data_IF_498941671527
#
_entry.id   IF_498941671527
#
_cell.length_a   1.000
_cell.length_b   1.000
_cell.length_c   1.000
_cell.angle_alpha   90.00
_cell.angle_beta   90.00
_cell.angle_gamma   90.00
#
_symmetry.space_group_name_H-M   'P 1'
#
loop_
_entity.id
_entity.type
_entity.pdbx_description
1 polymer ?
#
# COMPACT_ATOMS: atom_id res chain seq x y z
N UNK A 1 -31.79 -58.26 18.46
CA UNK A 1 -33.26 -58.11 18.06
C UNK A 1 -34.09 -57.91 19.82
N UNK A 2 -34.09 -56.88 20.11
CA UNK A 2 -35.00 -56.03 21.05
C UNK A 2 -34.51 -56.55 22.57
N UNK A 3 -33.31 -56.08 24.03
CA UNK A 3 -33.52 -54.71 24.55
C UNK A 3 -35.33 -55.18 25.94
N UNK A 4 -34.71 -55.14 26.78
CA UNK A 4 -35.19 -53.94 27.95
C UNK A 4 -34.64 -54.88 29.00
N UNK A 5 -33.57 -53.80 30.19
CA UNK A 5 -33.84 -53.89 31.71
C UNK A 5 -34.16 -53.22 32.29
N UNK A 6 -35.12 -53.48 33.57
CA UNK A 6 -35.19 -52.82 34.63
C UNK A 6 -34.14 -51.92 35.41
N UNK A 7 -35.29 -50.76 36.12
CA UNK A 7 -35.74 -50.39 36.96
C UNK A 7 -34.66 -49.98 38.20
N UNK A 8 -34.72 -48.97 38.83
CA UNK A 8 -35.04 -48.78 40.41
C UNK A 8 -33.53 -47.77 41.18
N UNK A 9 -33.79 -47.11 41.73
CA UNK A 9 -33.37 -46.42 43.11
C UNK A 9 -32.41 -45.55 43.46
N UNK A 10 -32.27 -44.75 43.24
CA UNK A 10 -32.25 -43.67 44.52
C UNK A 10 -31.34 -44.19 45.95
N UNK A 11 -30.66 -43.37 46.14
CA UNK A 11 -29.91 -42.86 47.84
C UNK A 11 -29.18 -41.77 47.79
N UNK A 12 -29.59 -40.48 48.36
CA UNK A 12 -29.29 -39.26 48.32
C UNK A 12 -28.19 -39.36 49.67
N UNK A 13 -26.86 -38.83 49.35
CA UNK A 13 -25.75 -38.30 50.20
C UNK A 13 -25.27 -36.55 49.88
N UNK A 14 -25.58 -35.59 50.84
CA UNK A 14 -24.69 -34.54 50.93
C UNK A 14 -23.51 -34.46 50.87
N UNK A 15 -22.48 -34.02 50.08
CA UNK A 15 -21.41 -33.53 50.95
C UNK A 15 -21.04 -32.04 49.83
N UNK A 16 -21.11 -31.10 50.73
CA UNK A 16 -20.77 -29.84 50.20
C UNK A 16 -19.25 -29.59 50.12
N UNK A 17 -18.39 -29.28 49.77
CA UNK A 17 -16.91 -28.41 50.14
C UNK A 17 -16.79 -27.76 48.62
N UNK A 18 -16.85 -26.45 49.15
CA UNK A 18 -16.75 -25.36 48.51
C UNK A 18 -15.16 -25.14 48.34
N UNK A 19 -15.09 -24.38 46.70
CA UNK A 19 -13.99 -24.30 46.68
C UNK A 19 -14.15 -22.78 45.44
N UNK A 20 -13.66 -21.52 46.19
CA UNK A 20 -13.88 -20.56 45.45
C UNK A 20 -12.73 -20.46 44.68
N UNK A 21 -12.70 -20.45 42.84
CA UNK A 21 -11.62 -19.82 42.10
C UNK A 21 -12.33 -19.45 41.33
N UNK A 22 -12.39 -18.08 41.78
CA UNK A 22 -12.77 -17.15 40.41
C UNK A 22 -12.16 -17.39 39.19
N UNK A 23 -13.07 -17.97 38.20
CA UNK A 23 -12.61 -17.68 36.83
C UNK A 23 -12.87 -16.35 36.25
N UNK A 24 -12.25 -14.89 36.44
CA UNK A 24 -12.53 -14.06 35.28
C UNK A 24 -12.57 -14.97 33.97
N UNK A 25 -13.99 -15.09 33.38
CA UNK A 25 -14.51 -15.41 32.26
C UNK A 25 -14.46 -13.86 31.67
N UNK A 26 -13.35 -13.23 30.85
CA UNK A 26 -13.71 -12.14 29.51
C UNK A 26 -14.79 -12.45 28.85
N UNK A 27 -15.54 -11.78 28.87
CA UNK A 27 -16.41 -11.64 27.83
C UNK A 27 -16.07 -11.63 26.60
N UNK A 28 -16.39 -12.92 25.96
CA UNK A 28 -16.43 -13.00 24.42
C UNK A 28 -17.59 -12.06 23.46
N UNK A 29 -16.84 -11.25 23.28
CA UNK A 29 -17.59 -10.43 22.69
C UNK A 29 -18.22 -10.76 21.42
N UNK A 30 -19.45 -10.55 21.15
CA UNK A 30 -19.98 -11.56 20.03
C UNK A 30 -19.46 -11.01 18.78
N UNK A 31 -18.66 -12.06 17.77
CA UNK A 31 -18.07 -11.46 16.38
C UNK A 31 -19.32 -10.39 15.45
N UNK A 32 -20.41 -10.21 15.47
CA UNK A 32 -20.75 -9.44 15.30
C UNK A 32 -20.77 -8.19 15.94
N UNK A 33 -20.69 -7.68 17.40
CA UNK A 33 -20.44 -6.91 17.69
C UNK A 33 -18.86 -5.99 17.58
N UNK A 34 -18.09 -6.75 17.23
CA UNK A 34 -16.90 -5.89 15.98
C UNK A 34 -17.09 -5.10 15.19
N UNK A 35 -18.12 -6.18 14.72
CA UNK A 35 -18.15 -5.36 13.16
C UNK A 35 -19.24 -4.33 12.80
N UNK A 36 -19.86 -4.02 14.32
CA UNK A 36 -20.27 -2.83 14.23
C UNK A 36 -19.46 -1.31 14.72
N UNK A 37 -18.00 -1.52 15.57
CA UNK A 37 -17.61 -0.72 15.86
C UNK A 37 -16.87 -0.09 14.89
N UNK A 38 -16.25 -0.66 13.69
CA UNK A 38 -15.54 -0.06 13.00
C UNK A 38 -16.06 1.20 11.85
N UNK A 39 -17.27 0.70 11.88
CA UNK A 39 -18.00 1.48 10.64
C UNK A 39 -18.09 3.15 10.93
N UNK A 40 -17.66 3.55 9.98
CA UNK A 40 -18.11 5.16 10.10
C UNK A 40 -19.39 5.63 8.83
N UNK A 41 -20.05 6.47 8.81
CA UNK A 41 -21.10 6.79 8.71
C UNK A 41 -20.22 7.90 7.08
N UNK A 42 -21.37 7.92 6.10
CA UNK A 42 -20.99 9.43 5.32
C UNK A 42 -21.27 10.41 6.02
N UNK A 43 -19.96 11.43 5.61
CA UNK A 43 -20.12 13.17 5.80
C UNK A 43 -21.14 13.51 4.46
N UNK A 44 -22.34 13.83 4.72
CA UNK A 44 -22.64 14.82 3.65
C UNK A 44 -22.34 16.31 3.28
N UNK A 45 -21.82 16.53 4.19
CA UNK A 45 -20.94 18.12 4.20
C UNK A 45 -19.95 18.16 3.55
N UNK A 46 -18.63 16.69 3.35
CA UNK A 46 -17.87 16.47 3.23
C UNK A 46 -17.32 14.97 2.48
N UNK A 47 -17.57 14.68 1.41
CA UNK A 47 -17.68 13.52 0.74
C UNK A 47 -16.56 12.66 0.52
N UNK A 48 -15.98 11.73 0.49
CA UNK A 48 -14.72 10.55 -0.34
C UNK A 48 -14.01 11.35 -1.43
N UNK A 49 -15.10 12.00 -2.41
CA UNK A 49 -14.34 12.87 -3.44
C UNK A 49 -13.90 14.20 -3.14
N UNK A 50 -15.13 15.09 -2.00
CA UNK A 50 -14.26 16.62 -1.66
C UNK A 50 -12.71 15.44 -1.58
N UNK A 51 -12.56 14.96 -0.12
CA UNK A 51 -11.37 14.19 -0.02
C UNK A 51 -10.36 14.08 -1.15
N UNK A 52 -10.60 13.12 -2.29
CA UNK A 52 -9.72 13.28 -3.48
C UNK A 52 -9.76 14.60 -4.45
N UNK A 53 -10.47 14.98 -4.20
CA UNK A 53 -10.31 16.86 -4.69
C UNK A 53 -9.49 17.19 -4.09
N UNK A 54 -9.50 17.53 -2.71
CA UNK A 54 -8.27 18.16 -1.67
C UNK A 54 -7.03 17.29 -1.92
N UNK A 55 -6.82 16.13 -2.10
CA UNK A 55 -5.92 15.40 -1.98
C UNK A 55 -5.10 16.24 -3.56
N UNK A 56 -5.79 15.91 -4.44
CA UNK A 56 -5.61 16.17 -6.01
C UNK A 56 -5.07 17.83 -5.91
N UNK A 57 -5.67 18.69 -5.42
CA UNK A 57 -5.61 20.71 -5.12
C UNK A 57 -4.23 19.97 -4.37
N UNK A 58 -3.83 20.12 -3.60
CA UNK A 58 -2.46 19.57 -3.00
C UNK A 58 -1.57 19.07 -3.84
N UNK A 59 -1.65 17.82 -4.00
CA UNK A 59 -0.27 17.39 -5.33
C UNK A 59 0.51 17.70 -5.98
N UNK A 60 -1.16 18.82 -7.12
CA UNK A 60 -0.88 19.45 -8.24
C UNK A 60 -0.30 20.88 -7.77
N UNK A 61 -0.47 21.30 -6.64
CA UNK A 61 0.32 22.84 -6.00
C UNK A 61 1.53 22.65 -5.41
N UNK A 62 2.64 21.13 -5.53
CA UNK A 62 3.43 21.48 -4.78
C UNK A 62 4.39 20.84 -6.11
N UNK A 63 4.15 20.95 -7.33
CA UNK A 63 4.74 20.03 -8.61
C UNK A 63 5.08 21.92 -9.00
N UNK A 64 6.93 21.51 -9.69
CA UNK A 64 7.72 22.85 -10.06
C UNK A 64 8.10 21.95 -11.37
N UNK A 65 8.21 23.12 -12.34
CA UNK A 65 9.24 23.34 -13.55
C UNK A 65 10.57 22.96 -13.17
N UNK A 66 10.77 21.68 -14.55
CA UNK A 66 12.34 20.92 -14.32
C UNK A 66 12.46 20.76 -15.87
N UNK A 67 13.45 21.00 -16.86
CA UNK A 67 13.74 21.64 -17.89
C UNK A 67 12.47 21.11 -18.96
N UNK A 68 11.20 22.33 -18.91
CA UNK A 68 10.40 21.75 -19.30
C UNK A 68 9.63 21.13 -19.42
N UNK A 69 9.61 19.79 -18.29
CA UNK A 69 8.51 19.24 -17.48
C UNK A 69 7.70 19.63 -16.00
N UNK A 70 7.01 18.73 -15.58
CA UNK A 70 7.31 19.13 -13.79
C UNK A 70 7.67 18.38 -13.27
N UNK A 71 7.89 17.97 -12.27
CA UNK A 71 8.55 17.44 -10.92
C UNK A 71 8.33 17.67 -9.56
N UNK A 72 8.27 16.59 -8.69
CA UNK A 72 7.46 16.94 -7.31
C UNK A 72 8.97 17.84 -7.04
N UNK A 73 8.16 18.91 -5.89
CA UNK A 73 9.51 19.88 -5.43
C UNK A 73 10.21 19.16 -4.15
N UNK A 74 9.86 17.99 -3.60
CA UNK A 74 10.03 17.32 -2.56
C UNK A 74 9.21 15.84 -2.45
N UNK A 75 9.69 14.90 -1.74
CA UNK A 75 9.36 13.89 -1.68
C UNK A 75 8.09 13.59 -0.27
N UNK A 76 8.91 14.74 0.56
CA UNK A 76 7.89 15.05 2.28
C UNK A 76 8.34 16.37 2.14
N UNK A 77 7.11 17.48 2.35
CA UNK A 77 6.59 18.55 3.24
C UNK A 77 5.53 18.66 3.63
N UNK A 78 5.69 19.64 4.67
CA UNK A 78 4.50 20.03 5.50
C UNK A 78 3.21 21.36 4.75
N UNK A 79 2.41 20.78 5.32
CA UNK A 79 0.76 21.31 4.81
C UNK A 79 1.25 23.30 4.04
N UNK A 80 2.57 23.77 4.58
CA UNK A 80 2.38 25.20 3.90
C UNK A 80 3.89 24.68 2.43
N UNK A 81 4.07 23.94 2.46
CA UNK A 81 4.58 23.16 1.04
C UNK A 81 6.02 23.32 1.36
N UNK A 82 6.53 23.80 2.83
CA UNK A 82 7.97 24.01 2.49
C UNK A 82 8.98 22.46 2.73
N UNK A 83 10.02 22.22 2.55
CA UNK A 83 10.76 20.65 2.21
C UNK A 83 11.01 20.20 3.58
N UNK A 84 10.38 18.97 3.97
CA UNK A 84 11.31 18.67 5.20
C UNK A 84 12.43 17.99 4.81
N UNK A 85 13.63 18.62 4.87
CA UNK A 85 14.79 18.59 4.60
C UNK A 85 15.67 17.97 5.95
N UNK A 86 15.20 18.01 6.79
CA UNK A 86 15.86 17.27 7.85
C UNK A 86 15.57 15.47 7.94
N UNK A 87 14.21 15.41 6.92
CA UNK A 87 13.61 13.59 7.10
C UNK A 87 14.85 13.24 6.16
N UNK A 88 14.87 12.09 6.05
CA UNK A 88 15.65 11.24 5.24
C UNK A 88 15.33 11.23 3.27
N UNK A 89 13.96 11.26 3.67
CA UNK A 89 13.52 11.18 2.03
C UNK A 89 12.86 12.99 1.61
N UNK A 90 13.29 13.54 2.82
CA UNK A 90 13.19 15.36 2.57
C UNK A 90 13.45 15.80 0.98
N UNK A 91 14.85 15.88 0.79
CA UNK A 91 15.64 16.55 -0.66
C UNK A 91 15.76 15.19 -1.42
N UNK A 92 14.12 14.17 -1.42
CA UNK A 92 14.43 13.81 -3.10
C UNK A 92 12.89 14.11 -3.34
N UNK A 93 13.00 13.49 -5.04
CA UNK A 93 12.14 13.42 -5.70
C UNK A 93 12.09 12.51 -6.51
N UNK A 94 11.44 11.50 -8.00
CA UNK A 94 11.25 10.95 -8.67
C UNK A 94 10.44 9.82 -8.36
N UNK A 95 10.63 8.53 -9.65
CA UNK A 95 9.73 7.45 -9.05
C UNK A 95 9.52 6.15 -8.59
N UNK A 96 10.94 6.64 -7.15
CA UNK A 96 11.05 5.20 -6.64
C UNK A 96 9.98 5.71 -5.25
N UNK A 97 9.97 4.07 -4.13
CA UNK A 97 8.54 4.42 -3.46
C UNK A 97 8.08 5.30 -2.67
N UNK A 98 8.56 6.18 -1.72
CA UNK A 98 7.74 7.43 -1.12
C UNK A 98 7.70 8.55 -2.41
N UNK A 99 8.25 8.63 -3.23
CA UNK A 99 8.48 10.12 -3.95
C UNK A 99 7.46 9.76 -4.73
N UNK A 100 7.29 8.34 -5.21
CA UNK A 100 6.12 7.75 -6.22
C UNK A 100 5.49 8.97 -7.47
N UNK A 101 6.53 9.35 -8.01
CA UNK A 101 5.98 10.07 -9.48
C UNK A 101 5.25 9.69 -10.42
N UNK A 102 5.37 8.32 -11.05
CA UNK A 102 4.98 7.55 -11.81
C UNK A 102 2.99 7.52 -11.42
N UNK A 103 3.11 6.99 -10.11
CA UNK A 103 1.64 6.78 -9.47
C UNK A 103 0.94 8.20 -9.25
N UNK A 104 1.65 8.46 -9.03
CA UNK A 104 1.19 10.03 -8.59
C UNK A 104 0.92 10.57 -10.04
N UNK A 105 1.61 10.97 -11.02
CA UNK A 105 1.18 10.95 -12.05
C UNK A 105 -0.08 10.19 -13.13
N UNK A 106 -0.15 9.03 -12.33
CA UNK A 106 -1.33 7.95 -12.99
C UNK A 106 -2.68 8.80 -12.28
N UNK A 107 -2.71 9.09 -11.13
CA UNK A 107 -3.84 9.26 -10.21
C UNK A 107 -4.27 10.96 -10.35
N UNK A 108 -3.50 11.88 -10.70
CA UNK A 108 -3.66 13.31 -11.36
C UNK A 108 -4.48 12.95 -12.61
N UNK A 109 -3.54 12.16 -13.62
CA UNK A 109 -4.44 11.70 -15.06
C UNK A 109 -5.71 11.24 -14.47
N UNK A 110 -6.30 9.56 -13.96
CA UNK A 110 -7.17 9.38 -14.01
C UNK A 110 -8.46 10.42 -13.21
N UNK A 111 -8.03 11.21 -12.39
CA UNK A 111 -8.85 12.14 -11.74
C UNK A 111 -9.51 13.61 -12.98
N UNK A 112 -8.54 13.76 -13.69
CA UNK A 112 -8.65 14.89 -14.35
C UNK A 112 -9.25 14.19 -16.28
N UNK A 113 -9.37 12.70 -15.93
CA UNK A 113 -10.48 12.37 -16.36
C UNK A 113 -11.62 12.44 -16.08
N UNK A 114 -12.08 11.89 -14.48
CA UNK A 114 -13.20 11.63 -14.21
C UNK A 114 -13.71 13.55 -14.43
N UNK A 115 -12.92 14.43 -14.27
CA UNK A 115 -13.77 16.24 -13.71
C UNK A 115 -13.08 16.57 -15.53
N UNK A 116 -12.81 15.96 -16.37
CA UNK A 116 -12.74 16.22 -17.62
C UNK A 116 -11.79 17.46 -17.49
N UNK A 117 -10.54 17.97 -16.63
CA UNK A 117 -9.78 18.93 -16.16
C UNK A 117 -8.71 18.26 -17.51
N UNK A 118 -8.68 19.12 -18.68
CA UNK A 118 -7.67 18.87 -19.74
C UNK A 118 -6.35 19.98 -19.36
N UNK A 119 -6.58 20.80 -18.34
CA UNK A 119 -4.91 21.53 -17.36
C UNK A 119 -4.02 20.37 -17.14
N UNK A 120 -5.04 19.83 -15.86
CA UNK A 120 -4.65 18.71 -14.85
C UNK A 120 -4.25 17.21 -15.57
N UNK A 121 -4.65 17.38 -16.56
CA UNK A 121 -4.42 15.89 -17.81
C UNK A 121 -2.98 16.53 -18.01
N UNK A 122 -2.58 17.50 -18.35
CA UNK A 122 -1.70 18.26 -19.44
C UNK A 122 -0.38 17.91 -18.06
N UNK A 123 -0.47 18.38 -16.77
CA UNK A 123 -0.06 18.23 -15.65
C UNK A 123 0.60 16.81 -15.52
N UNK A 124 -0.26 16.09 -15.25
CA UNK A 124 -0.24 14.65 -15.33
C UNK A 124 1.03 13.97 -16.32
N UNK A 125 0.89 14.24 -18.04
CA UNK A 125 1.16 14.05 -18.47
C UNK A 125 3.40 14.60 -18.36
N UNK A 126 2.96 15.95 -17.93
CA UNK A 126 4.48 16.56 -17.62
C UNK A 126 5.54 15.81 -16.36
N UNK A 127 4.31 15.65 -15.26
CA UNK A 127 4.87 14.97 -14.55
C UNK A 127 6.02 13.49 -15.33
N UNK A 128 4.76 12.71 -15.52
CA UNK A 128 5.11 11.26 -16.10
C UNK A 128 6.30 11.38 -17.12
N UNK A 129 6.68 12.47 -18.24
CA UNK A 129 7.64 12.45 -19.16
C UNK A 129 9.10 12.90 -18.22
N UNK A 130 8.94 13.50 -16.88
CA UNK A 130 9.77 13.75 -15.77
C UNK A 130 11.27 12.45 -16.09
N UNK A 131 9.63 11.58 -15.03
CA UNK A 131 10.35 10.14 -15.05
C UNK A 131 10.84 9.33 -16.45
N UNK A 132 10.00 9.99 -17.38
CA UNK A 132 10.50 8.87 -18.73
C UNK A 132 11.63 9.41 -19.36
N UNK A 133 11.81 10.87 -19.53
CA UNK A 133 13.13 11.40 -19.90
C UNK A 133 14.35 11.98 -19.64
N UNK A 134 14.35 12.33 -18.32
CA UNK A 134 14.59 13.31 -17.00
C UNK A 134 16.26 12.38 -16.58
N UNK A 135 15.79 11.08 -16.72
CA UNK A 135 17.63 9.97 -16.66
C UNK A 135 17.22 8.86 -15.57
N UNK A 136 15.90 8.16 -15.10
CA UNK A 136 15.49 7.60 -14.13
C UNK A 136 15.64 6.30 -14.64
N UNK A 137 15.51 6.20 -15.95
CA UNK A 137 15.19 4.95 -16.80
C UNK A 137 16.19 4.86 -17.43
N UNK A 138 17.27 3.77 -17.66
CA UNK A 138 17.99 3.10 -18.47
C UNK A 138 17.00 2.21 -19.56
N UNK A 139 17.37 3.03 -20.56
CA UNK A 139 16.37 2.49 -21.83
C UNK A 139 17.46 1.02 -22.56
N UNK A 140 18.62 0.96 -22.21
CA UNK A 140 19.40 0.06 -23.06
C UNK A 140 19.12 -1.13 -21.76
N UNK A 141 19.17 -1.54 -20.54
CA UNK A 141 19.26 -2.24 -19.06
C UNK A 141 17.96 -2.60 -18.92
N UNK A 142 16.66 -1.31 -18.65
CA UNK A 142 15.39 -1.56 -18.00
C UNK A 142 16.18 -1.46 -16.54
N UNK A 143 16.91 -1.24 -15.98
CA UNK A 143 17.31 -0.63 -14.77
C UNK A 143 16.80 1.05 -14.46
N UNK A 144 15.72 1.06 -13.52
CA UNK A 144 15.32 2.15 -13.16
C UNK A 144 15.59 2.62 -11.69
N UNK A 145 16.24 3.77 -11.90
CA UNK A 145 16.46 4.93 -10.49
C UNK A 145 15.53 5.32 -10.32
N UNK A 146 15.58 5.08 -8.40
CA UNK A 146 14.16 5.62 -7.70
C UNK A 146 14.23 7.21 -7.42
N UNK A 147 15.13 7.88 -7.69
CA UNK A 147 15.73 8.86 -6.66
C UNK A 147 16.44 9.79 -7.46
N UNK A 148 16.16 11.37 -7.53
CA UNK A 148 17.08 12.34 -7.63
C UNK A 148 17.32 13.43 -6.44
N UNK A 149 18.11 14.01 -5.73
CA UNK A 149 18.38 14.80 -4.98
C UNK A 149 18.08 15.89 -5.33
N UNK A 150 17.12 17.40 -4.80
CA UNK A 150 16.53 18.16 -5.50
C UNK A 150 17.76 19.32 -5.48
N UNK A 151 18.71 19.47 -4.15
CA UNK A 151 19.51 20.23 -4.18
C UNK A 151 20.98 20.34 -5.10
N UNK A 152 21.15 19.02 -5.67
CA UNK A 152 22.51 18.72 -6.04
C UNK A 152 22.18 18.24 -7.35
N UNK A 153 20.89 17.57 -8.02
CA UNK A 153 20.19 16.89 -9.15
C UNK A 153 21.26 15.83 -9.19
N UNK A 154 21.40 14.89 -8.00
CA UNK A 154 22.41 14.00 -8.28
C UNK A 154 20.76 12.71 -8.21
N UNK A 155 21.39 11.46 -8.74
CA UNK A 155 20.71 10.10 -8.91
C UNK A 155 20.92 9.73 -8.06
N UNK A 156 20.08 8.91 -7.10
CA UNK A 156 20.37 8.05 -6.42
C UNK A 156 19.50 7.15 -6.16
N UNK A 157 19.65 5.66 -5.86
CA UNK A 157 19.12 4.33 -5.32
C UNK A 157 18.14 4.19 -4.32
N UNK A 158 18.51 4.80 -3.23
CA UNK A 158 17.85 4.96 -2.42
C UNK A 158 17.45 6.25 -1.22
N UNK A 159 16.67 5.83 -0.25
CA UNK A 159 16.44 6.90 0.54
C UNK A 159 17.44 6.97 1.45
N UNK A 160 18.43 6.93 1.56
CA UNK A 160 19.83 7.31 2.54
C UNK A 160 20.65 8.02 1.67
N UNK A 161 19.94 8.40 0.22
CA UNK A 161 20.76 9.10 -0.91
C UNK A 161 21.94 8.75 -1.17
N UNK A 162 22.14 7.32 -1.09
CA UNK A 162 23.42 6.72 -1.63
C UNK A 162 23.08 5.32 -2.60
N UNK A 163 23.80 5.03 -3.39
CA UNK A 163 23.51 4.15 -4.74
C UNK A 163 24.38 2.48 -4.21
N UNK A 164 24.43 2.06 -2.74
CA UNK A 164 25.14 0.73 -2.35
C UNK A 164 24.11 -0.42 -2.53
N UNK A 165 22.92 0.45 -2.30
CA UNK A 165 21.67 -0.70 -2.75
C UNK A 165 20.20 -0.36 -3.12
N UNK A 166 19.38 -0.95 -3.44
CA UNK A 166 17.75 -0.38 -3.98
C UNK A 166 17.28 -2.05 -3.55
N UNK A 167 15.68 -1.53 -3.54
CA UNK A 167 14.31 -2.88 -3.45
C UNK A 167 14.01 -3.17 -4.67
N UNK A 168 14.12 -4.48 -4.77
CA UNK A 168 14.05 -4.78 -6.39
C UNK A 168 12.57 -4.97 -6.50
N UNK A 169 11.49 -4.49 -5.95
CA UNK A 169 9.96 -5.14 -5.62
C UNK A 169 9.41 -3.68 -5.63
N UNK A 170 10.81 -2.54 -5.34
CA UNK A 170 9.63 -0.92 -5.61
C UNK A 170 10.19 -0.82 -6.86
N UNK A 171 11.12 -0.80 -7.21
CA UNK A 171 11.69 -1.00 -9.05
C UNK A 171 10.75 -1.66 -9.52
N UNK A 172 10.29 -2.86 -9.47
CA UNK A 172 9.10 -3.66 -10.20
C UNK A 172 7.92 -2.89 -10.05
N UNK A 173 7.22 -2.47 -8.91
CA UNK A 173 6.28 -1.30 -8.46
C UNK A 173 6.05 -0.25 -9.89
N UNK A 174 7.25 0.36 -9.56
CA UNK A 174 7.54 1.68 -10.50
C UNK A 174 7.38 0.94 -12.04
N UNK A 175 7.65 -0.22 -12.63
CA UNK A 175 7.49 -0.48 -14.14
C UNK A 175 6.22 -0.86 -14.14
N UNK A 176 5.33 -1.39 -12.71
CA UNK A 176 3.58 -1.57 -12.91
C UNK A 176 3.50 -0.76 -13.18
N UNK A 177 3.27 0.47 -12.53
CA UNK A 177 2.75 1.65 -12.80
C UNK A 177 2.84 2.02 -14.22
N UNK A 178 3.95 2.29 -14.76
CA UNK A 178 4.44 2.35 -15.94
C UNK A 178 3.07 1.77 -17.23
N UNK A 179 3.18 0.20 -16.58
CA UNK A 179 2.19 -0.56 -17.41
C UNK A 179 1.19 -0.62 -17.59
N UNK A 180 0.48 0.33 -16.07
CA UNK A 180 -1.09 0.19 -16.16
C UNK A 180 -1.25 1.86 -16.58
N UNK A 181 0.11 2.56 -16.85
CA UNK A 181 -0.68 4.27 -16.83
C UNK A 181 -0.15 4.05 -18.25
N UNK A 182 0.40 3.21 -19.10
CA UNK A 182 0.00 3.00 -20.88
C UNK A 182 -0.82 2.18 -21.67
N UNK A 183 -1.90 2.02 -20.33
CA UNK A 183 -3.04 1.63 -20.96
C UNK A 183 -4.00 2.52 -20.79
N UNK A 184 -4.18 3.69 -20.63
CA UNK A 184 -4.74 5.04 -20.40
C UNK A 184 -4.73 5.61 -21.87
N UNK A 185 -3.24 5.38 -22.25
CA UNK A 185 -2.53 6.85 -23.40
C UNK A 185 -1.88 5.62 -24.28
N UNK A 186 -2.10 6.61 -25.67
CA UNK A 186 -1.53 6.06 -26.78
C UNK A 186 -0.10 6.59 -27.58
N UNK A 187 0.53 5.86 -28.07
CA UNK A 187 1.17 7.45 -29.54
C UNK A 187 2.59 6.55 -28.52
N UNK A 188 4.06 7.82 -28.53
CA UNK A 188 5.08 7.48 -28.22
C UNK A 188 5.14 7.21 -26.89
N UNK A 189 4.54 7.34 -26.01
CA UNK A 189 4.67 7.16 -24.36
C UNK A 189 4.48 6.21 -23.78
N UNK A 190 2.97 5.57 -24.58
CA UNK A 190 2.61 4.30 -24.08
C UNK A 190 3.83 2.84 -24.75
N UNK A 191 4.37 3.02 -26.00
CA UNK A 191 5.87 2.24 -26.19
C UNK A 191 6.87 2.79 -25.11
N UNK A 192 7.04 3.88 -24.91
CA UNK A 192 8.46 3.89 -23.78
C UNK A 192 7.84 3.29 -22.52
N UNK A 193 6.61 3.24 -22.17
CA UNK A 193 6.34 2.92 -20.41
C UNK A 193 6.01 1.45 -20.53
N UNK A 194 5.82 0.63 -21.80
CA UNK A 194 6.01 -0.74 -22.02
C UNK A 194 7.20 -1.54 -22.26
N UNK A 195 8.07 -0.73 -23.20
CA UNK A 195 9.58 -1.29 -23.14
C UNK A 195 10.31 -1.46 -22.00
N UNK A 196 9.66 -0.36 -21.04
CA UNK A 196 10.58 0.05 -20.10
C UNK A 196 10.08 -1.07 -18.71
N UNK A 197 9.11 -1.64 -18.64
CA UNK A 197 8.46 -2.32 -18.23
C UNK A 197 8.70 -3.35 -18.38
N UNK A 198 8.82 -4.22 -19.48
CA UNK A 198 9.36 -5.66 -20.02
C UNK A 198 10.96 -5.71 -19.83
N UNK A 199 11.47 -4.39 -20.23
CA UNK A 199 13.50 -4.69 -20.01
C UNK A 199 13.29 -4.34 -18.38
N UNK A 200 12.58 -3.90 -17.43
CA UNK A 200 12.85 -4.02 -15.69
C UNK A 200 12.54 -5.02 -15.47
N UNK A 201 11.24 -6.03 -15.89
CA UNK A 201 10.90 -7.28 -15.80
C UNK A 201 12.13 -8.45 -16.22
N UNK A 202 12.82 -8.53 -17.15
CA UNK A 202 13.34 -9.06 -17.53
C UNK A 202 15.13 -8.70 -16.77
N UNK A 203 15.60 -7.65 -16.84
CA UNK A 203 16.56 -7.75 -15.79
C UNK A 203 16.25 -8.11 -14.11
N UNK A 204 15.26 -7.79 -13.85
CA UNK A 204 15.11 -8.54 -12.28
C UNK A 204 14.96 -9.89 -12.76
N UNK A 205 14.19 -10.78 -13.56
CA UNK A 205 14.89 -11.79 -13.44
C UNK A 205 15.59 -12.49 -14.26
N UNK A 206 16.06 -11.55 -14.54
CA UNK A 206 18.43 -12.14 -15.23
C UNK A 206 19.26 -12.30 -14.04
N UNK A 207 18.60 -10.76 -12.95
CA UNK A 207 19.82 -10.17 -12.09
C UNK A 207 19.53 -10.66 -10.42
N UNK A 208 18.37 -10.39 -10.43
CA UNK A 208 18.16 -10.79 -8.99
C UNK A 208 17.95 -12.03 -8.11
N UNK A 209 18.91 -12.45 -8.26
CA UNK A 209 18.81 -14.12 -7.32
C UNK A 209 17.88 -14.17 -6.48
N UNK A 210 17.26 -15.30 -6.18
CA UNK A 210 16.37 -15.33 -5.01
C UNK A 210 17.31 -16.06 -3.72
N UNK A 211 16.48 -15.61 -2.91
CA UNK A 211 16.99 -16.40 -1.27
C UNK A 211 17.36 -17.68 -1.12
N UNK A 212 17.88 -18.02 -0.05
CA UNK A 212 17.48 -19.62 -0.08
C UNK A 212 16.49 -20.13 -0.05
N UNK A 213 15.61 -19.59 0.89
CA UNK A 213 13.84 -20.17 0.36
C UNK A 213 13.21 -20.37 -0.65
N UNK A 214 14.13 -19.82 -1.17
CA UNK A 214 13.13 -19.27 -2.42
C UNK A 214 12.45 -18.63 -3.09
N UNK A 215 12.39 -17.24 -2.43
CA UNK A 215 11.88 -15.84 -2.14
C UNK A 215 12.78 -14.89 -2.72
N UNK A 216 11.98 -13.37 -2.80
CA UNK A 216 13.30 -12.34 -3.40
C UNK A 216 13.66 -11.96 -2.28
N UNK A 217 14.90 -11.55 -2.58
CA UNK A 217 15.34 -10.40 -1.77
C UNK A 217 14.84 -8.96 -1.47
N UNK A 218 14.83 -8.54 -0.41
CA UNK A 218 14.75 -7.05 -0.12
C UNK A 218 15.21 -6.14 -0.45
N UNK A 219 16.49 -6.29 -0.32
CA UNK A 219 17.72 -5.30 -0.86
C UNK A 219 19.04 -6.07 -1.89
N UNK A 220 19.16 -5.30 -2.82
CA UNK A 220 19.94 -5.98 -3.86
C UNK A 220 20.94 -4.90 -4.19
N UNK A 221 22.28 -5.19 -4.12
CA UNK A 221 23.48 -4.58 -4.85
C UNK A 221 22.95 -3.98 -6.39
N UNK A 222 23.11 -2.45 -6.74
CA UNK A 222 23.07 -2.01 -8.24
C UNK A 222 23.44 -3.33 -9.60
N UNK A 223 24.29 -4.52 -9.01
CA UNK A 223 24.43 -5.25 -9.97
C UNK A 223 23.49 -7.19 -9.52
N UNK A 224 22.23 -6.66 -9.03
CA UNK A 224 21.62 -7.73 -8.31
C UNK A 224 21.78 -8.83 -7.32
N UNK A 225 23.23 -8.40 -6.92
CA UNK A 225 23.70 -9.44 -5.84
C UNK A 225 23.01 -9.03 -4.33
N UNK A 226 22.72 -10.55 -3.62
CA UNK A 226 22.20 -10.17 -2.60
C UNK A 226 23.09 -8.68 -1.54
N UNK A 227 21.81 -7.72 -0.83
CA UNK A 227 22.37 -6.93 0.20
C UNK A 227 21.83 -7.43 1.50
N UNK A 228 22.46 -8.25 2.18
CA UNK A 228 21.87 -8.78 3.74
C UNK A 228 21.54 -7.51 4.53
N UNK A 229 22.00 -6.57 4.51
CA UNK A 229 22.20 -5.49 5.47
C UNK A 229 21.13 -4.70 5.51
N UNK A 230 20.39 -4.18 6.09
CA UNK A 230 19.58 -3.19 6.38
C UNK A 230 20.20 -1.62 5.96
N UNK A 231 19.13 -0.62 6.06
CA UNK A 231 19.71 0.63 5.60
C UNK A 231 20.91 1.12 6.48
N UNK A 232 20.08 1.13 7.79
CA UNK A 232 21.54 1.02 8.74
C UNK A 232 22.99 0.46 9.13
N UNK A 233 22.82 -0.55 8.23
CA UNK A 233 24.13 -1.74 8.35
C UNK A 233 24.19 -2.91 9.03
N UNK A 234 23.40 -2.80 9.78
CA UNK A 234 23.05 -4.18 10.59
C UNK A 234 22.09 -5.34 9.30
N UNK A 235 22.23 -6.36 10.23
CA UNK A 235 21.59 -7.93 9.30
C UNK A 235 20.00 -7.28 9.48
N UNK A 236 19.39 -7.30 7.99
CA UNK A 236 18.00 -7.09 7.55
C UNK A 236 17.64 -8.53 8.31
N UNK A 237 16.55 -8.43 9.13
CA UNK A 237 15.59 -9.32 9.49
C UNK A 237 14.94 -9.88 8.80
N UNK A 238 14.33 -9.28 7.85
CA UNK A 238 13.33 -9.24 6.59
C UNK A 238 13.95 -9.70 5.77
N UNK A 239 15.13 -9.89 5.63
CA UNK A 239 16.21 -10.64 3.91
C UNK A 239 15.51 -11.23 3.20
N UNK A 240 14.52 -12.32 3.70
CA UNK A 240 14.44 -13.50 3.33
C UNK A 240 12.90 -13.60 3.17
N UNK A 241 12.17 -12.48 3.98
CA UNK A 241 10.71 -12.83 3.93
C UNK A 241 10.01 -11.28 3.66
N UNK A 242 10.48 -10.32 3.21
CA UNK A 242 10.28 -8.85 2.71
C UNK A 242 8.92 -9.41 1.78
N UNK A 243 7.51 -8.40 2.27
CA UNK A 243 6.51 -8.26 1.07
C UNK A 243 6.69 -7.77 -0.24
N UNK A 244 7.39 -6.65 -0.37
CA UNK A 244 8.08 -5.72 -1.68
C UNK A 244 8.36 -7.08 -2.41
N UNK A 245 8.64 -7.85 -2.63
CA UNK A 245 8.95 -9.16 -3.64
C UNK A 245 7.86 -9.45 -3.90
N UNK A 246 6.10 -8.85 -3.60
CA UNK A 246 4.98 -9.06 -4.21
C UNK A 246 4.98 -7.87 -6.06
N UNK A 247 5.48 -7.16 -5.29
CA UNK A 247 5.37 -5.90 -6.41
C UNK A 247 6.04 -6.94 -8.30
N UNK A 248 7.22 -7.56 -7.66
CA UNK A 248 7.51 -8.44 -9.10
C UNK A 248 6.82 -9.66 -9.52
N UNK A 249 6.11 -10.06 -8.45
CA UNK A 249 4.65 -10.95 -9.21
C UNK A 249 4.06 -10.44 -9.81
N UNK A 250 3.61 -9.26 -9.00
CA UNK A 250 2.64 -7.90 -9.76
C UNK A 250 3.25 -7.19 -11.28
N UNK A 251 4.23 -7.22 -11.31
CA UNK A 251 4.92 -6.72 -12.52
C UNK A 251 4.51 -8.25 -13.54
N UNK A 252 5.38 -9.12 -13.28
CA UNK A 252 5.01 -10.23 -14.14
C UNK A 252 3.83 -10.77 -14.12
N UNK A 253 2.52 -10.72 -13.77
CA UNK A 253 1.16 -10.84 -13.93
C UNK A 253 0.68 -9.93 -14.64
N UNK A 254 1.07 -9.17 -14.43
CA UNK A 254 0.52 -7.40 -15.41
C UNK A 254 0.94 -7.79 -16.37
N UNK A 255 2.13 -8.19 -17.10
CA UNK A 255 2.58 -8.17 -18.35
C UNK A 255 2.37 -10.11 -18.76
N UNK A 256 2.05 -10.47 -18.11
CA UNK A 256 1.38 -11.77 -19.17
C UNK A 256 0.15 -11.44 -19.61
N UNK A 257 -0.32 -11.21 -18.44
CA UNK A 257 -1.84 -10.81 -19.06
C UNK A 257 -2.18 -10.07 -20.53
N UNK A 258 -1.23 -8.41 -20.60
CA UNK A 258 -0.89 -8.12 -21.62
C UNK A 258 -0.01 -8.64 -22.74
N UNK A 259 -0.08 -9.98 -22.57
CA UNK A 259 1.07 -10.57 -23.40
C UNK A 259 2.00 -9.76 -24.55
N UNK A 260 2.87 -9.02 -23.44
CA UNK A 260 3.80 -8.40 -23.62
C UNK A 260 5.63 -9.41 -23.41
N UNK A 261 4.89 -9.94 -22.28
CA UNK A 261 5.99 -11.04 -22.31
C UNK A 261 5.45 -12.41 -21.16
N UNK A 262 5.89 -13.76 -21.27
CA UNK A 262 5.29 -14.40 -20.42
C UNK A 262 5.92 -14.91 -18.84
N UNK A 263 5.23 -14.82 -18.01
CA UNK A 263 6.33 -15.21 -16.74
C UNK A 263 5.64 -16.11 -16.03
N UNK A 264 4.50 -17.33 -16.62
CA UNK A 264 3.41 -17.34 -15.80
C UNK A 264 4.31 -18.88 -15.36
N UNK A 265 5.42 -19.52 -15.33
CA UNK A 265 6.22 -20.53 -14.89
C UNK A 265 6.86 -19.79 -13.47
N UNK A 266 7.58 -18.48 -13.57
CA UNK A 266 8.11 -17.67 -12.34
C UNK A 266 6.80 -17.28 -10.97
N UNK A 267 5.98 -16.95 -12.06
CA UNK A 267 4.39 -16.45 -10.72
C UNK A 267 3.99 -17.62 -10.40
N UNK A 268 4.20 -19.14 -10.86
CA UNK A 268 3.15 -20.03 -10.28
C UNK A 268 4.65 -20.78 -9.02
N UNK A 269 5.51 -20.92 -9.12
CA UNK A 269 6.32 -21.08 -8.59
C UNK A 269 6.59 -19.79 -7.12
N UNK A 270 7.11 -18.75 -7.63
CA UNK A 270 7.05 -17.72 -6.17
C UNK A 270 6.06 -17.97 -5.79
N UNK A 271 4.94 -17.34 -5.84
CA UNK A 271 3.71 -17.76 -5.48
C UNK A 271 3.37 -19.08 -4.31
N UNK A 272 3.39 -20.08 -5.29
CA UNK A 272 4.04 -21.14 -4.10
C UNK A 272 4.60 -20.86 -2.96
N UNK A 273 5.54 -20.81 -3.36
CA UNK A 273 6.90 -19.88 -2.39
C UNK A 273 6.77 -19.41 -0.90
N UNK A 274 5.38 -18.15 -1.14
CA UNK A 274 4.56 -17.05 -0.76
C UNK A 274 3.49 -18.08 0.35
N UNK A 275 3.32 -18.91 -0.48
CA UNK A 275 1.65 -19.53 -0.17
C UNK A 275 2.06 -20.92 0.77
N UNK A 276 3.06 -21.49 0.62
CA UNK A 276 3.85 -22.65 1.69
C UNK A 276 4.56 -22.30 2.93
N UNK A 277 5.34 -20.97 2.99
CA UNK A 277 5.55 -20.01 3.85
C UNK A 277 4.36 -19.29 5.10
N UNK A 278 3.27 -19.63 4.42
CA UNK A 278 2.10 -18.92 5.15
C UNK A 278 1.73 -17.63 4.92
N UNK A 279 3.00 -16.90 3.99
CA UNK A 279 2.48 -15.42 3.34
C UNK A 279 4.12 -15.01 3.97
N UNK A 280 4.88 -13.56 3.28
CA UNK A 280 5.27 -12.91 3.54
C UNK A 280 4.74 -11.37 3.50
N UNK A 281 4.64 -11.01 5.21
CA UNK A 281 3.68 -9.82 5.64
C UNK A 281 4.61 -9.07 5.99
N UNK A 282 5.85 -9.20 5.94
CA UNK A 282 6.71 -7.93 6.31
C UNK A 282 7.89 -7.34 5.90
N UNK A 283 8.24 -6.45 5.27
CA UNK A 283 7.73 -5.34 4.92
C UNK A 283 7.94 -4.74 3.21
N UNK A 284 6.65 -3.98 3.36
CA UNK A 284 6.97 -2.70 2.27
C UNK A 284 7.45 -1.96 2.34
N UNK A 285 7.46 -1.60 3.50
CA UNK A 285 8.15 0.07 4.06
C UNK A 285 9.64 -0.36 3.57
N UNK A 286 10.46 0.78 3.65
CA UNK A 286 12.00 0.20 3.55
C UNK A 286 12.56 0.70 4.84
N UNK A 287 12.03 1.10 5.71
CA UNK A 287 12.52 1.53 6.79
C UNK A 287 11.89 0.88 8.30
N UNK A 288 11.21 0.08 7.91
CA UNK A 288 10.24 -0.70 9.34
C UNK A 288 10.47 -2.28 9.09
N UNK A 289 10.54 -3.02 10.19
CA UNK A 289 11.02 -4.07 10.32
C UNK A 289 9.98 -5.06 10.88
N UNK A 290 8.81 -5.34 11.21
CA UNK A 290 7.61 -6.24 12.08
C UNK A 290 7.86 -7.36 10.71
N UNK A 291 7.14 -8.47 10.83
CA UNK A 291 7.05 -9.23 9.76
C UNK A 291 5.63 -8.97 9.34
N UNK A 292 4.60 -8.53 10.00
CA UNK A 292 3.22 -7.86 9.90
C UNK A 292 2.84 -6.82 9.49
N UNK A 293 2.68 -5.88 8.41
CA UNK A 293 2.68 -4.92 8.14
C UNK A 293 0.48 -4.53 7.32
N UNK A 294 -0.40 -3.76 7.72
CA UNK A 294 -1.54 -4.29 7.38
C UNK A 294 -1.75 -3.76 5.47
N UNK A 295 -0.58 -2.95 4.79
CA UNK A 295 -0.36 -2.64 3.47
C UNK A 295 -0.22 -3.97 2.82
N UNK A 296 1.42 -4.78 3.63
CA UNK A 296 1.60 -6.42 2.84
C UNK A 296 0.52 -6.90 2.65
N UNK A 297 -0.65 -6.85 3.93
CA UNK A 297 -1.65 -8.01 3.40
C UNK A 297 -3.03 -7.54 2.46
N UNK A 298 -2.46 -5.78 2.53
CA UNK A 298 -3.66 -5.39 1.55
C UNK A 298 -2.88 -5.75 -0.25
N UNK A 299 -1.50 -5.45 -0.10
CA UNK A 299 -1.03 -5.75 -1.41
C UNK A 299 -0.83 -7.39 -2.06
N UNK A 300 -0.88 -8.27 -0.58
CA UNK A 300 -0.81 -9.61 -1.38
C UNK A 300 -2.13 -9.98 -1.25
N UNK A 301 -3.22 -9.45 -1.10
CA UNK A 301 -4.87 -9.82 -1.49
C UNK A 301 -4.59 -9.31 -3.08
N UNK A 302 -4.48 -8.30 -3.59
CA UNK A 302 -4.39 -7.44 -4.98
C UNK A 302 -3.65 -8.39 -5.95
N UNK A 303 -2.53 -8.91 -5.08
CA UNK A 303 -1.25 -9.51 -6.17
C UNK A 303 -1.99 -11.00 -6.55
N UNK A 304 -2.29 -11.44 -5.48
CA UNK A 304 -2.60 -13.50 -5.31
C UNK A 304 -4.10 -13.27 -6.39
N UNK A 305 -4.95 -12.08 -6.13
CA UNK A 305 -6.00 -12.14 -6.44
C UNK A 305 -6.01 -12.08 -8.04
N UNK A 306 -5.34 -11.57 -8.31
CA UNK A 306 -5.01 -10.94 -10.26
C UNK A 306 -4.45 -12.35 -10.58
N UNK A 307 -3.14 -12.79 -9.87
CA UNK A 307 -2.47 -14.14 -10.86
C UNK A 307 -3.57 -15.39 -10.35
N UNK A 308 -4.33 -15.34 -9.37
CA UNK A 308 -5.18 -16.71 -9.21
C UNK A 308 -5.97 -16.27 -10.57
N UNK A 309 -6.78 -15.28 -10.96
CA UNK A 309 -7.31 -15.28 -12.18
C UNK A 309 -6.35 -15.72 -13.86
N UNK A 310 -5.22 -15.26 -13.60
CA UNK A 310 -4.39 -15.37 -14.88
C UNK A 310 -4.07 -16.89 -14.81
N UNK A 311 -3.88 -17.59 -13.38
CA UNK A 311 -3.66 -18.81 -13.81
C UNK A 311 -5.16 -20.09 -13.36
N UNK A 312 -6.09 -19.28 -13.24
CA UNK A 312 -7.27 -20.54 -13.21
C UNK A 312 -7.58 -20.84 -11.82
N UNK A 313 -6.51 -20.85 -10.98
CA UNK A 313 -5.95 -21.30 -9.98
C UNK A 313 -6.76 -20.44 -8.51
N UNK A 314 -7.95 -21.48 -8.11
CA UNK A 314 -8.69 -21.46 -6.66
C UNK A 314 -7.80 -21.66 -5.69
N UNK A 315 -7.16 -22.23 -5.27
CA UNK A 315 -6.11 -22.50 -3.97
C UNK A 315 -5.47 -21.04 -3.75
N UNK A 316 -4.70 -20.73 -5.03
CA UNK A 316 -4.22 -18.67 -4.88
C UNK A 316 -5.23 -17.99 -4.74
N UNK A 317 -6.68 -18.26 -4.88
CA UNK A 317 -7.70 -17.74 -4.64
C UNK A 317 -7.83 -17.61 -3.32
N UNK A 318 -8.44 -18.85 -3.04
CA UNK A 318 -8.36 -19.09 -1.62
C UNK A 318 -7.53 -18.79 -0.49
N UNK A 319 -6.61 -18.99 -0.94
CA UNK A 319 -5.30 -17.58 0.14
C UNK A 319 -5.34 -16.74 0.07
N UNK A 320 -5.61 -15.88 -1.18
CA UNK A 320 -5.99 -14.50 -1.13
C UNK A 320 -6.98 -13.77 -0.12
N UNK A 321 -8.49 -14.38 -0.52
CA UNK A 321 -9.23 -13.98 0.76
C UNK A 321 -9.04 -14.11 2.04
N UNK A 322 -9.00 -15.71 2.36
CA UNK A 322 -8.71 -16.04 3.55
C UNK A 322 -7.79 -15.90 4.36
N UNK A 323 -6.80 -15.73 4.01
CA UNK A 323 -5.39 -15.30 4.48
C UNK A 323 -4.75 -13.85 4.83
N UNK A 324 -5.02 -13.22 3.27
CA UNK A 324 -4.58 -11.94 3.46
C UNK A 324 -5.37 -10.85 3.31
N UNK A 325 -6.51 -10.93 2.36
CA UNK A 325 -8.00 -9.82 2.88
C UNK A 325 -8.56 -10.48 4.15
N UNK A 326 -8.24 -11.27 4.93
CA UNK A 326 -9.24 -11.72 6.25
C UNK A 326 -7.94 -11.20 7.37
N UNK A 327 -6.82 -11.36 6.67
CA UNK A 327 -5.65 -10.85 7.66
C UNK A 327 -5.82 -9.32 7.68
N UNK A 328 -6.39 -8.40 7.50
CA UNK A 328 -6.50 -7.08 7.42
C UNK A 328 -7.29 -6.42 8.68
N UNK A 329 -8.27 -7.56 9.12
CA UNK A 329 -9.06 -7.49 10.02
C UNK A 329 -8.61 -7.50 11.75
N UNK A 330 -6.85 -7.87 11.93
CA UNK A 330 -6.52 -7.50 12.94
C UNK A 330 -5.64 -5.94 12.87
N UNK A 331 -5.79 -5.17 11.78
CA UNK A 331 -5.24 -3.71 11.92
C UNK A 331 -6.24 -3.00 12.05
N UNK A 332 -7.65 -3.07 12.09
CA UNK A 332 -8.62 -2.05 12.15
C UNK A 332 -8.65 -1.49 13.76
N UNK A 333 -9.11 -0.46 13.56
CA UNK A 333 -9.64 0.55 15.01
C UNK A 333 -10.78 0.59 15.08
N UNK A 334 -11.41 -0.02 15.76
CA UNK A 334 -12.91 0.27 15.97
C UNK A 334 -12.97 1.36 17.32
N UNK A 335 -12.51 1.94 17.41
CA UNK A 335 -12.56 3.36 18.46
C UNK A 335 -11.22 4.17 18.10
N UNK A 336 -11.85 5.91 18.39
CA UNK A 336 -10.98 6.84 18.73
C UNK A 336 -9.62 6.72 19.44
N UNK A 337 -8.70 6.33 19.43
CA UNK A 337 -7.60 6.67 20.61
C UNK A 337 -7.10 8.11 20.88
N UNK A 338 -6.91 8.16 22.09
CA UNK A 338 -6.72 9.05 23.03
C UNK A 338 -6.83 10.83 22.58
N UNK A 339 -8.12 10.88 21.99
CA UNK A 339 -8.74 11.94 21.71
C UNK A 339 -8.49 12.09 20.13
N UNK A 340 -8.11 10.98 19.46
CA UNK A 340 -7.55 11.78 18.04
C UNK A 340 -8.59 10.02 16.73
N UNK A 341 -9.09 11.07 15.68
CA UNK A 341 -9.80 10.30 15.34
C UNK A 341 -9.51 9.45 14.65
N UNK A 342 -8.88 8.22 15.41
CA UNK A 342 -8.59 7.27 14.57
C UNK A 342 -9.69 5.63 14.22
N UNK A 343 -10.21 5.72 14.43
CA UNK A 343 -11.53 4.98 14.13
C UNK A 343 -12.40 5.23 12.29
N UNK A 344 -12.18 3.28 12.51
CA UNK A 344 -12.32 3.54 11.38
C UNK A 344 -10.92 2.79 9.43
N UNK A 345 -9.62 3.91 10.72
CA UNK A 345 -8.30 3.62 10.27
C UNK A 345 -7.91 1.87 9.93
N UNK A 346 -6.59 1.73 9.81
CA UNK A 346 -5.94 0.60 10.16
C UNK A 346 -4.09 1.38 10.43
N UNK A 347 -4.12 0.33 11.63
CA UNK A 347 -2.52 0.90 12.15
C UNK A 347 -1.52 0.14 11.14
N UNK A 348 -0.21 0.66 11.14
CA UNK A 348 0.63 0.21 10.01
C UNK A 348 0.81 -1.13 10.66
N UNK A 349 2.04 -1.40 12.12
CA UNK A 349 2.65 -2.86 12.08
C UNK A 349 2.36 -2.78 13.91
N UNK A 350 3.13 -3.69 14.86
CA UNK A 350 2.69 -3.94 15.77
C UNK A 350 3.69 -2.83 16.69
N UNK A 351 5.15 -2.90 16.60
CA UNK A 351 6.21 -1.74 16.82
C UNK A 351 5.98 -0.64 16.43
N UNK A 352 5.39 -0.38 15.45
CA UNK A 352 5.04 0.90 15.02
C UNK A 352 3.48 1.33 14.22
N UNK A 353 2.74 1.98 15.66
CA UNK A 353 1.33 1.49 15.19
C UNK A 353 0.79 2.92 14.46
N UNK A 354 1.58 3.82 13.91
CA UNK A 354 1.28 4.74 13.58
C UNK A 354 0.23 4.36 12.21
N UNK A 355 -1.06 5.39 12.15
CA UNK A 355 -1.89 5.11 10.78
C UNK A 355 -1.49 5.84 9.66
N UNK A 356 -0.93 4.85 8.46
CA UNK A 356 -0.42 6.03 7.56
C UNK A 356 -1.50 5.97 6.10
N UNK A 357 -1.61 7.48 5.77
CA UNK A 357 -2.93 7.33 4.94
C UNK A 357 -2.82 6.31 3.60
N UNK A 358 -1.08 6.45 2.93
CA UNK A 358 -1.41 5.27 1.71
C UNK A 358 -1.24 3.69 1.73
N UNK A 359 -1.48 3.13 3.38
CA UNK A 359 -1.26 2.11 3.14
C UNK A 359 -2.98 2.07 3.43
N UNK A 360 -3.53 2.65 4.44
CA UNK A 360 -5.07 2.40 4.63
C UNK A 360 -5.66 2.30 3.19
N UNK A 361 -5.33 3.79 1.63
CA UNK A 361 -5.57 3.53 0.78
C UNK A 361 -5.60 2.03 -0.22
N UNK A 362 -4.14 1.82 0.17
CA UNK A 362 -4.09 -0.12 -0.35
C UNK A 362 -5.41 -1.05 0.05
N UNK A 363 -5.36 -0.68 1.34
CA UNK A 363 -6.21 -1.42 1.95
C UNK A 363 -7.68 -1.17 1.87
N UNK A 364 -8.15 -0.02 1.58
CA UNK A 364 -9.49 0.16 0.84
C UNK A 364 -10.00 -0.07 -0.77
N UNK A 365 -8.82 -0.06 -1.59
CA UNK A 365 -8.60 -0.15 -2.92
C UNK A 365 -8.70 -1.91 -2.89
N UNK A 366 -8.11 -2.81 -1.67
CA UNK A 366 -8.26 -4.16 -1.53
C UNK A 366 -9.53 -4.86 -1.18
N UNK A 367 -10.60 -3.92 -0.35
CA UNK A 367 -11.99 -4.36 -0.36
C UNK A 367 -12.65 -3.88 -1.45
N UNK A 368 -12.79 -2.52 -1.85
CA UNK A 368 -13.65 -2.83 -3.20
C UNK A 368 -13.29 -3.58 -4.60
N UNK A 369 -12.06 -3.77 -4.47
CA UNK A 369 -11.66 -5.47 -5.72
C UNK A 369 -12.61 -6.28 -5.16
N UNK A 370 -12.55 -6.87 -3.43
CA UNK A 370 -12.98 -8.16 -3.39
C UNK A 370 -14.96 -8.03 -3.18
N UNK A 371 -15.01 -6.60 -3.51
CA UNK A 371 -16.48 -6.44 -3.28
C UNK A 371 -16.70 -6.69 -4.99
N UNK A 372 -16.19 -6.35 -5.97
CA UNK A 372 -16.11 -6.29 -7.18
C UNK A 372 -16.25 -7.58 -7.77
N UNK A 373 -15.47 -8.54 -7.16
CA UNK A 373 -15.52 -10.15 -7.52
C UNK A 373 -16.17 -11.06 -6.74
N UNK A 374 -16.95 -10.58 -5.94
CA UNK A 374 -17.91 -11.08 -4.85
C UNK A 374 -19.01 -10.27 -4.49
N UNK A 375 -19.53 -9.57 -4.79
CA UNK A 375 -20.52 -8.48 -3.83
C UNK A 375 -20.80 -8.94 -2.61
N UNK A 376 -19.85 -8.97 -1.91
CA UNK A 376 -20.63 -8.60 -0.61
C UNK A 376 -20.01 -7.76 -0.13
N UNK A 377 -21.38 -7.26 0.59
CA UNK A 377 -21.64 -5.54 0.72
C UNK A 377 -20.64 -5.24 2.15
N UNK A 378 -20.25 -6.28 2.67
CA UNK A 378 -19.06 -6.47 4.28
C UNK A 378 -17.65 -5.58 3.62
N UNK A 379 -17.54 -6.06 2.44
CA UNK A 379 -16.33 -5.22 2.06
C UNK A 379 -16.00 -3.98 1.19
N UNK A 380 -17.61 -3.49 0.80
CA UNK A 380 -17.97 -2.39 -0.22
C UNK A 380 -17.85 -1.66 1.34
N UNK A 381 -18.63 -2.13 2.41
CA UNK A 381 -18.99 -0.81 4.00
C UNK A 381 -17.26 -0.81 4.58
N UNK A 382 -16.26 -2.07 4.31
CA UNK A 382 -15.00 -2.01 4.74
C UNK A 382 -14.45 -0.42 4.63
N UNK A 383 -14.24 -0.97 2.39
CA UNK A 383 -13.45 -0.09 1.96
C UNK A 383 -13.75 1.69 2.01
N UNK A 384 -15.47 1.68 1.76
CA UNK A 384 -15.69 3.21 2.29
C UNK A 384 -15.27 3.76 3.57
N UNK A 385 -15.72 2.79 4.39
CA UNK A 385 -15.27 2.80 6.21
C UNK A 385 -14.14 3.81 6.34
N UNK A 386 -13.08 2.75 5.64
CA UNK A 386 -11.18 3.39 5.42
C UNK A 386 -11.29 4.91 4.63
N UNK A 387 -12.15 5.15 3.59
CA UNK A 387 -12.11 6.33 3.04
C UNK A 387 -12.65 7.63 3.34
N UNK A 388 -13.72 7.34 4.56
CA UNK A 388 -13.94 8.12 5.63
C UNK A 388 -13.70 8.50 6.94
N UNK A 389 -12.69 7.34 6.97
CA UNK A 389 -12.06 8.07 7.81
C UNK A 389 -10.87 8.68 7.58
N UNK A 390 -10.19 8.38 6.46
CA UNK A 390 -9.35 9.31 5.86
C UNK A 390 -9.78 10.69 5.54
N UNK A 391 -10.41 10.75 5.17
CA UNK A 391 -11.54 12.18 5.30
C UNK A 391 -11.49 13.27 6.30
N UNK A 392 -10.93 12.44 7.35
CA UNK A 392 -10.98 13.28 8.50
C UNK A 392 -9.72 14.49 8.46
N UNK A 393 -8.71 13.48 7.71
CA UNK A 393 -6.88 14.15 8.17
C UNK A 393 -6.91 15.08 7.17
N UNK A 394 -7.77 16.20 6.64
CA UNK A 394 -7.03 17.09 5.80
C UNK A 394 -7.28 17.63 6.35
N UNK A 395 -5.93 18.86 5.75
CA UNK A 395 -5.58 20.07 7.16
C UNK A 395 -5.56 21.32 5.92
N UNK A 396 -5.90 22.42 6.34
CA UNK A 396 -5.18 23.93 6.02
C UNK A 396 -5.90 24.54 4.19
N UNK A 397 -6.14 25.29 3.58
CA UNK A 397 -6.72 25.43 2.57
C UNK A 397 -6.60 24.63 1.63
N UNK A 398 -5.49 24.18 1.22
CA UNK A 398 -4.80 23.49 -0.10
C UNK A 398 -4.96 21.82 -0.16
N UNK A 399 -5.78 21.26 0.87
CA UNK A 399 -6.21 20.02 0.80
C UNK A 399 -4.90 19.55 1.04
N UNK A 400 -4.29 19.66 2.34
CA UNK A 400 -3.19 18.71 3.07
C UNK A 400 -3.39 17.49 3.44
N UNK A 401 -3.52 16.35 3.45
CA UNK A 401 -3.84 15.19 4.08
C UNK A 401 -2.48 14.32 4.50
N UNK A 402 -2.73 15.07 5.68
CA UNK A 402 -1.48 14.23 6.97
C UNK A 402 -0.83 12.62 6.36
N UNK A 403 0.86 12.72 6.65
CA UNK A 403 1.37 11.24 6.47
C UNK A 403 0.41 10.30 7.08
N UNK A 404 0.06 10.79 8.36
CA UNK A 404 -0.50 9.71 9.49
C UNK A 404 -1.14 9.75 10.50
N UNK A 405 -1.71 9.37 11.45
CA UNK A 405 -2.38 9.53 12.69
C UNK A 405 -1.58 8.53 13.56
N UNK A 406 -0.98 9.20 14.52
CA UNK A 406 -0.29 9.22 15.83
C UNK A 406 -0.67 9.44 17.20
N UNK A 407 -1.50 8.16 17.45
CA UNK A 407 -2.24 8.65 18.71
C UNK A 407 -1.65 8.15 20.09
N UNK A 408 0.00 7.72 20.06
CA UNK A 408 0.62 7.18 21.40
C UNK A 408 1.97 8.02 20.80
N UNK A 409 2.16 9.07 20.27
CA UNK A 409 3.77 10.31 20.24
C UNK A 409 4.44 8.81 19.92
N UNK A 410 4.50 8.19 19.02
CA UNK A 410 5.79 7.38 18.40
C UNK A 410 6.69 8.25 17.59
N UNK A 411 5.90 9.23 16.70
CA UNK A 411 7.04 10.30 15.57
C UNK A 411 7.34 11.57 16.74
N UNK A 412 6.46 11.67 17.87
CA UNK A 412 7.19 12.73 19.09
C UNK A 412 6.38 14.08 18.52
N UNK A 413 5.91 14.89 19.52
CA UNK A 413 4.77 15.83 19.39
C UNK A 413 5.62 16.99 18.29
N UNK A 414 6.04 16.98 18.54
CA UNK A 414 6.83 18.15 17.55
C UNK A 414 7.08 18.09 16.11
N UNK A 415 6.51 17.26 15.49
CA UNK A 415 5.83 16.63 14.39
C UNK A 415 4.44 16.71 14.17
N UNK A 416 3.34 16.87 15.05
CA UNK A 416 2.17 17.21 15.21
C UNK A 416 1.74 18.80 15.01
N UNK A 417 0.15 18.72 14.12
CA UNK A 417 -0.20 20.10 14.31
C UNK A 417 -0.21 20.33 15.98
N UNK A 418 -0.07 21.98 15.84
CA UNK A 418 0.00 22.36 17.22
C UNK A 418 1.16 21.60 18.27
N UNK A 419 1.81 21.02 18.03
CA UNK A 419 2.81 20.48 18.83
C UNK A 419 1.70 19.85 19.87
N UNK A 420 0.92 19.08 19.26
CA UNK A 420 -0.36 18.25 20.42
C UNK A 420 0.48 16.95 20.48
N UNK A 421 0.35 16.31 22.13
CA UNK A 421 0.60 15.35 22.55
C UNK A 421 0.44 14.20 21.28
N UNK A 422 -0.76 13.89 21.13
CA UNK A 422 -1.04 13.03 19.97
C UNK A 422 -1.82 13.77 18.34
N UNK A 423 -2.08 13.08 17.57
CA UNK A 423 -2.68 13.83 16.26
C UNK A 423 -2.10 13.54 15.14
N UNK A 424 -2.41 14.30 13.84
CA UNK A 424 -1.85 13.65 12.41
C UNK A 424 -0.83 14.73 12.42
N UNK A 425 0.10 13.73 11.26
CA UNK A 425 1.67 14.49 11.39
C UNK A 425 1.63 15.87 10.32
N UNK A 426 2.31 16.31 10.69
CA UNK A 426 2.31 18.10 10.06
C UNK A 426 2.71 18.20 8.57
N UNK A 427 3.68 16.76 8.00
CA UNK A 427 4.02 16.75 6.43
C UNK A 427 3.50 15.48 6.09
N UNK A 428 4.11 14.98 4.93
CA UNK A 428 3.25 14.20 4.36
C UNK A 428 3.71 14.07 2.86
N UNK A 429 4.00 12.73 1.81
CA UNK A 429 4.30 12.51 0.65
C UNK A 429 3.36 12.90 -0.29
N UNK A 430 3.77 14.44 -1.35
CA UNK A 430 2.41 15.10 -2.19
C UNK A 430 1.62 13.78 -3.63
N UNK A 431 3.06 12.75 -3.72
CA UNK A 431 1.95 11.93 -4.79
C UNK A 431 2.30 10.57 -4.06
N UNK A 432 2.31 10.47 -2.78
CA UNK A 432 2.12 9.29 -2.30
C UNK A 432 0.94 9.63 -1.53
N UNK A 433 1.85 9.59 0.34
CA UNK A 433 0.65 9.61 1.21
C UNK A 433 -0.65 10.50 0.57
N UNK A 434 -0.91 11.69 0.46
CA UNK A 434 -1.29 12.46 0.15
C UNK A 434 -2.67 12.05 -0.93
N UNK A 435 -2.36 11.89 -2.49
CA UNK A 435 -2.96 11.26 -3.20
C UNK A 435 -3.52 9.94 -3.25
N UNK A 436 -2.67 9.11 -2.86
CA UNK A 436 -3.35 7.47 -2.88
C UNK A 436 -4.54 6.98 -2.67
N UNK A 437 -5.46 8.04 -2.33
CA UNK A 437 -6.95 7.82 -2.06
C UNK A 437 -7.72 7.83 -3.46
N UNK A 438 -6.95 7.99 -4.28
CA UNK A 438 -7.58 8.84 -5.53
C UNK A 438 -8.13 7.54 -6.12
N UNK A 439 -7.19 6.47 -6.41
CA UNK A 439 -7.17 5.07 -7.33
C UNK A 439 -8.52 4.45 -6.27
N UNK A 440 -8.68 4.03 -5.27
CA UNK A 440 -9.77 3.88 -4.48
C UNK A 440 -10.75 4.82 -4.48
N UNK A 441 -11.58 6.05 -4.27
CA UNK A 441 -12.11 6.51 -4.59
C UNK A 441 -12.50 6.50 -5.56
N UNK A 442 -12.51 6.70 -7.11
CA UNK A 442 -12.64 6.46 -8.68
C UNK A 442 -13.40 4.91 -8.75
N UNK A 443 -12.60 4.48 -8.13
CA UNK A 443 -13.14 2.80 -8.45
C UNK A 443 -14.53 2.70 -8.09
N UNK A 444 -14.41 3.01 -6.70
CA UNK A 444 -16.09 3.02 -6.17
C UNK A 444 -17.04 3.62 -7.04
N UNK A 445 -16.74 5.26 -6.92
CA UNK A 445 -17.71 5.60 -8.16
C UNK A 445 -18.04 5.36 -9.56
N UNK A 446 -17.16 4.57 -10.10
CA UNK A 446 -17.62 3.65 -11.47
C UNK A 446 -18.02 2.62 -10.93
N UNK A 447 -18.05 1.96 -9.83
CA UNK A 447 -18.41 0.43 -9.60
C UNK A 447 -20.08 0.81 -9.62
N UNK A 448 -20.54 2.10 -8.32
CA UNK A 448 -22.43 2.45 -7.91
C UNK A 448 -22.61 2.61 -9.06
N UNK A 449 -21.76 3.27 -10.55
CA UNK A 449 -22.39 3.68 -11.52
C UNK A 449 -22.98 2.61 -12.67
N UNK A 450 -22.20 1.22 -12.32
CA UNK A 450 -22.29 0.24 -13.16
C UNK A 450 -21.26 0.10 -14.26
N UNK A 451 -20.14 0.95 -13.95
CA UNK A 451 -19.37 1.62 -15.39
C UNK A 451 -18.08 0.76 -15.49
N UNK A 452 -18.11 -0.19 -14.32
CA UNK A 452 -16.59 -1.41 -14.66
C UNK A 452 -17.33 -2.51 -15.04
N UNK A 453 -16.40 -2.50 -16.12
CA UNK A 453 -16.48 -3.54 -17.35
C UNK A 453 -15.85 -4.93 -17.26
#
# INVERSE_FOLDING_TARGET
MIRESSILSIVMVFVVCSFLGARQSSPVVAPEEVRTSFRLPEDPSYTILDSARDSVRFAEWTLVPFRGKLCSKSSFIDKDGNIMGWHDFGNLEGPGWAANAVGGAYELYLFSEHTKDAALKHKALLLLDHVLEDGFIDYETGFITGYRETTTDRFCLNYQHKNNWFCPGSMAKVAYQLLLFSDKIDGQRRQKMRSAAVKTAEWLNTRVKSTPNGWFPRRCEPDGKHYPNNAYGDSDILFEKSADGLFIIQLYTGLTQRQLADYTDQIKRKIRVFIEAGGFFGSINHDTYDEHENVAYSVAFRVLREAAKLLGDEAIRKFAFDKCLAGLDQFKMAEDRNGVQTKGLLYMEKSWDTSYMWENAEAALAYFEAYSDTKKESYLADGLTILRAIAKHHHGRYGFLTEGVDWNNHVGKQHHFDEAEYGDIKYTEPLLNNLHIVEPTLLIAELERGEVK
#
